data_IF_898728929245
#
_entry.id   IF_898728929245
#
_cell.length_a   1.000
_cell.length_b   1.000
_cell.length_c   1.000
_cell.angle_alpha   90.00
_cell.angle_beta   90.00
_cell.angle_gamma   90.00
#
_symmetry.space_group_name_H-M   'P 1'
#
loop_
_entity.id
_entity.type
_entity.pdbx_description
1 polymer ?
#
# COMPACT_ATOMS: atom_id res chain seq x y z
N UNK A 1 -25.95 25.90 27.04
CA UNK A 1 -25.38 26.28 25.83
C UNK A 1 -24.82 25.53 25.23
N UNK A 2 -23.26 25.91 25.54
CA UNK A 2 -22.11 25.64 25.24
C UNK A 2 -21.91 23.78 25.34
N UNK A 3 -22.43 23.17 26.43
CA UNK A 3 -22.28 21.52 26.54
C UNK A 3 -23.12 21.02 26.03
N UNK A 4 -24.34 21.47 25.65
CA UNK A 4 -25.10 20.83 24.42
C UNK A 4 -24.80 20.70 23.39
N UNK A 5 -24.13 21.63 22.53
CA UNK A 5 -23.56 21.91 21.41
C UNK A 5 -21.94 21.11 21.16
N UNK A 6 -20.99 20.74 22.28
CA UNK A 6 -20.26 19.97 22.22
C UNK A 6 -20.14 18.82 22.25
N UNK A 7 -21.54 18.10 23.19
CA UNK A 7 -21.91 16.87 22.96
C UNK A 7 -22.71 16.64 21.63
N UNK A 8 -23.41 17.54 20.51
CA UNK A 8 -24.35 17.13 19.91
C UNK A 8 -23.36 17.08 18.57
N UNK A 9 -21.98 17.52 18.61
CA UNK A 9 -20.61 17.52 17.12
C UNK A 9 -20.27 16.19 17.88
N UNK A 10 -20.03 15.97 18.84
CA UNK A 10 -19.31 14.41 19.79
C UNK A 10 -20.36 13.28 19.03
N UNK A 11 -21.44 13.19 19.33
CA UNK A 11 -22.19 12.69 19.08
C UNK A 11 -22.58 12.43 17.40
N UNK A 12 -22.13 13.72 16.54
CA UNK A 12 -22.33 13.44 14.81
C UNK A 12 -21.42 12.77 14.27
N UNK A 13 -19.88 13.08 15.02
CA UNK A 13 -18.95 12.49 14.47
C UNK A 13 -18.57 11.51 15.27
N UNK A 14 -19.14 10.47 15.78
CA UNK A 14 -18.88 9.38 16.46
C UNK A 14 -20.30 8.90 15.98
N UNK A 15 -20.71 9.23 15.42
CA UNK A 15 -21.88 8.47 14.19
C UNK A 15 -20.95 8.63 13.11
N UNK A 16 -20.65 9.62 12.75
CA UNK A 16 -20.48 9.69 10.83
C UNK A 16 -18.86 8.59 11.24
N UNK A 17 -18.14 8.23 12.04
CA UNK A 17 -16.66 7.44 12.45
C UNK A 17 -17.63 5.84 13.25
N UNK A 18 -18.59 5.65 12.97
CA UNK A 18 -19.42 4.35 13.18
C UNK A 18 -20.12 4.05 11.69
N UNK A 19 -20.67 5.11 11.03
CA UNK A 19 -21.25 4.48 9.79
C UNK A 19 -19.76 3.94 8.98
N UNK A 20 -18.66 4.90 9.27
CA UNK A 20 -17.78 4.71 8.25
C UNK A 20 -16.92 3.34 8.67
N UNK A 21 -17.22 2.71 10.22
CA UNK A 21 -16.57 1.60 10.47
C UNK A 21 -17.21 0.55 9.92
N UNK A 22 -18.96 0.69 9.85
CA UNK A 22 -19.88 -0.49 9.39
C UNK A 22 -19.77 -0.64 8.02
N UNK A 23 -19.36 0.39 7.09
CA UNK A 23 -19.07 0.40 5.29
C UNK A 23 -17.60 -0.35 5.46
N UNK A 24 -16.62 -0.39 6.02
CA UNK A 24 -15.36 -0.83 5.93
C UNK A 24 -15.34 -2.33 6.13
N UNK A 25 -16.21 -2.75 7.05
CA UNK A 25 -16.60 -4.05 7.59
C UNK A 25 -17.31 -4.51 6.45
N UNK A 26 -18.14 -4.07 6.22
CA UNK A 26 -19.04 -4.97 5.03
C UNK A 26 -18.09 -4.88 4.08
N UNK A 27 -17.49 -3.97 3.59
CA UNK A 27 -16.56 -4.25 2.05
C UNK A 27 -15.24 -4.88 2.67
N UNK A 28 -15.03 -5.37 3.35
CA UNK A 28 -13.84 -6.41 4.11
C UNK A 28 -14.36 -7.74 3.90
N UNK A 29 -16.11 -7.92 4.54
CA UNK A 29 -16.76 -9.53 4.37
C UNK A 29 -17.12 -9.29 2.96
N UNK A 30 -17.17 -8.51 2.05
CA UNK A 30 -17.46 -8.87 0.85
C UNK A 30 -16.09 -9.30 -0.02
N UNK A 31 -15.45 -8.29 0.34
CA UNK A 31 -13.93 -8.56 -0.61
C UNK A 31 -13.33 -10.33 -0.59
N UNK A 32 -13.53 -10.46 1.48
CA UNK A 32 -13.03 -11.88 1.63
C UNK A 32 -13.81 -12.94 0.95
N UNK A 33 -14.85 -12.35 1.16
CA UNK A 33 -16.19 -13.50 0.24
C UNK A 33 -15.40 -13.87 -1.39
N UNK A 34 -15.33 -13.05 -1.75
CA UNK A 34 -15.00 -13.25 -3.38
C UNK A 34 -13.83 -13.47 -3.94
N UNK A 35 -12.93 -13.47 -2.88
CA UNK A 35 -11.68 -13.60 -2.86
C UNK A 35 -11.29 -15.38 -2.56
N UNK A 36 -12.02 -15.92 -1.73
CA UNK A 36 -12.15 -17.03 -1.30
C UNK A 36 -12.07 -18.36 -2.47
N UNK A 37 -13.56 -17.85 -3.46
CA UNK A 37 -13.70 -18.31 -4.55
C UNK A 37 -12.78 -18.11 -5.61
N UNK A 38 -11.54 -17.56 -5.71
CA UNK A 38 -10.86 -17.18 -6.84
C UNK A 38 -9.47 -17.61 -6.24
N UNK A 39 -8.92 -18.37 -7.68
CA UNK A 39 -8.09 -18.70 -7.56
C UNK A 39 -6.36 -17.50 -7.95
N UNK A 40 -6.02 -17.15 -7.26
CA UNK A 40 -4.81 -16.32 -7.26
C UNK A 40 -3.58 -16.59 -7.37
N UNK A 41 -3.46 -16.14 -9.32
CA UNK A 41 -1.74 -16.68 -10.18
C UNK A 41 -0.43 -15.90 -8.59
N UNK A 42 0.06 -17.25 -8.51
CA UNK A 42 1.19 -16.92 -7.59
C UNK A 42 2.12 -16.20 -7.55
N UNK A 43 2.58 -16.14 -9.13
CA UNK A 43 3.72 -14.75 -9.00
C UNK A 43 2.77 -13.52 -8.39
N UNK A 44 1.38 -13.27 -8.96
CA UNK A 44 0.53 -12.09 -8.77
C UNK A 44 0.30 -12.29 -7.47
N UNK A 45 0.14 -12.85 -6.50
CA UNK A 45 0.06 -12.81 -5.09
C UNK A 45 1.65 -12.50 -4.45
N UNK A 46 2.41 -12.66 -5.13
CA UNK A 46 3.74 -12.29 -4.87
C UNK A 46 4.09 -10.80 -4.77
N UNK A 47 3.55 -10.40 -5.83
CA UNK A 47 3.62 -9.36 -6.72
C UNK A 47 2.77 -8.03 -5.27
N UNK A 48 1.67 -8.61 -4.83
CA UNK A 48 0.72 -7.90 -3.91
C UNK A 48 1.15 -8.19 -2.64
N UNK A 49 2.31 -8.59 -2.09
CA UNK A 49 3.10 -8.27 -0.68
C UNK A 49 3.64 -7.49 -0.16
N UNK A 50 3.73 -6.59 -0.74
CA UNK A 50 4.29 -4.88 -0.89
C UNK A 50 3.73 -4.08 0.26
N UNK A 51 4.98 -3.19 0.82
CA UNK A 51 4.19 -2.34 1.83
C UNK A 51 2.82 -1.82 2.03
N UNK A 52 2.55 -1.15 1.06
CA UNK A 52 1.23 -0.17 0.46
C UNK A 52 0.26 -1.13 -0.67
N UNK A 53 -0.43 -0.77 -0.97
CA UNK A 53 -1.17 -1.40 -2.28
C UNK A 53 -1.02 -0.68 -3.18
N UNK A 54 -0.69 0.34 -3.36
CA UNK A 54 0.07 1.52 -4.48
C UNK A 54 1.12 0.99 -4.61
N UNK A 55 2.12 -0.41 -4.03
CA UNK A 55 3.59 -0.24 -4.10
C UNK A 55 3.72 -2.03 -4.50
N UNK A 56 3.88 -2.59 -5.56
CA UNK A 56 4.08 -3.78 -6.09
C UNK A 56 5.23 -4.50 -5.31
N UNK A 57 5.32 -5.07 -4.56
CA UNK A 57 6.74 -5.62 -4.18
C UNK A 57 7.29 -6.67 -5.75
N UNK A 58 8.09 -6.20 -6.74
CA UNK A 58 8.58 -7.09 -7.76
C UNK A 58 9.63 -7.88 -6.87
N UNK A 59 10.62 -6.90 -6.16
CA UNK A 59 11.10 -8.33 -5.82
C UNK A 59 10.95 -9.64 -5.35
N UNK A 60 9.97 -9.54 -4.49
CA UNK A 60 9.35 -11.34 -4.42
C UNK A 60 9.06 -11.77 -5.63
N UNK A 61 8.20 -11.22 -6.57
CA UNK A 61 7.52 -11.95 -7.55
C UNK A 61 9.07 -12.06 -8.76
N UNK A 62 10.12 -11.43 -8.49
CA UNK A 62 10.94 -11.69 -9.20
C UNK A 62 12.03 -12.87 -8.84
N UNK A 63 12.17 -13.02 -7.60
CA UNK A 63 12.73 -13.87 -7.12
C UNK A 63 12.30 -15.23 -6.86
N UNK A 64 10.71 -15.54 -7.26
CA UNK A 64 10.34 -16.61 -7.71
C UNK A 64 10.82 -17.23 -8.75
N UNK A 65 10.40 -16.18 -9.94
CA UNK A 65 10.62 -16.46 -11.30
C UNK A 65 11.96 -16.39 -11.52
N UNK A 66 13.25 -15.92 -10.72
CA UNK A 66 14.64 -16.88 -10.89
C UNK A 66 14.66 -18.14 -10.24
N UNK A 67 14.26 -18.45 -9.27
CA UNK A 67 13.68 -19.69 -8.52
C UNK A 67 13.41 -20.75 -9.42
N UNK A 68 12.20 -20.27 -10.58
CA UNK A 68 11.79 -21.15 -11.38
C UNK A 68 12.63 -22.06 -12.59
N UNK A 69 13.59 -20.21 -13.14
CA UNK A 69 14.67 -20.85 -13.63
C UNK A 69 15.73 -21.66 -13.41
N UNK A 70 16.34 -21.98 -12.30
CA UNK A 70 16.88 -22.59 -11.73
C UNK A 70 16.55 -23.62 -11.38
N UNK A 71 15.33 -24.23 -10.84
CA UNK A 71 15.08 -25.74 -10.49
C UNK A 71 14.32 -26.35 -11.97
N UNK A 72 14.44 -25.53 -12.95
CA UNK A 72 13.76 -26.03 -14.22
C UNK A 72 15.49 -26.40 -15.10
N UNK A 73 16.66 -26.28 -14.16
CA UNK A 73 17.79 -26.10 -14.91
C UNK A 73 17.75 -25.40 -16.37
N UNK A 74 17.45 -24.06 -16.12
CA UNK A 74 17.58 -23.17 -17.26
C UNK A 74 18.39 -21.93 -17.11
N UNK A 75 19.13 -21.42 -15.84
CA UNK A 75 19.92 -21.17 -15.40
C UNK A 75 21.02 -21.90 -13.98
N UNK A 76 21.90 -21.19 -14.19
CA UNK A 76 22.88 -21.76 -13.38
C UNK A 76 23.39 -20.75 -12.40
N UNK A 77 23.25 -20.58 -11.07
CA UNK A 77 24.01 -19.52 -10.08
C UNK A 77 24.92 -20.41 -9.66
N UNK A 78 25.89 -18.65 -10.05
CA UNK A 78 28.09 -19.10 -9.32
C UNK A 78 27.46 -18.57 -7.62
N UNK A 79 28.56 -18.77 -7.09
CA UNK A 79 28.70 -18.65 -5.67
C UNK A 79 29.41 -16.87 -5.02
N UNK A 80 29.38 -16.47 -6.75
CA UNK A 80 29.40 -14.49 -6.57
C UNK A 80 27.52 -14.17 -6.52
N UNK A 81 26.47 -15.15 -7.01
CA UNK A 81 25.50 -14.70 -6.99
C UNK A 81 24.90 -14.80 -8.44
N UNK A 82 26.39 -14.59 -9.37
CA UNK A 82 25.80 -14.40 -10.70
C UNK A 82 24.63 -15.50 -11.90
N UNK A 83 23.89 -15.19 -12.50
CA UNK A 83 23.05 -15.83 -13.27
C UNK A 83 23.68 -16.59 -14.51
N UNK A 84 23.49 -17.49 -14.86
CA UNK A 84 24.62 -17.77 -16.70
C UNK A 84 23.21 -19.08 -16.85
N UNK A 85 22.97 -18.77 -18.32
CA UNK A 85 22.04 -19.50 -19.04
C UNK A 85 22.80 -20.52 -18.93
N UNK A 86 22.00 -22.33 -19.02
CA UNK A 86 22.67 -23.49 -18.92
C UNK A 86 22.43 -23.47 -20.65
N UNK A 87 22.80 -24.67 -21.23
CA UNK A 87 22.54 -24.84 -22.36
C UNK A 87 21.42 -24.89 -23.03
N UNK A 88 20.84 -25.31 -22.30
CA UNK A 88 19.22 -25.49 -22.64
C UNK A 88 18.22 -24.59 -22.06
N UNK A 89 18.59 -23.53 -21.51
CA UNK A 89 18.45 -22.04 -20.81
C UNK A 89 18.65 -21.11 -22.40
N UNK A 90 19.91 -21.21 -22.95
CA UNK A 90 20.64 -20.33 -23.98
C UNK A 90 19.63 -20.50 -25.22
N UNK A 91 19.26 -21.96 -25.16
CA UNK A 91 18.22 -22.25 -27.17
C UNK A 91 16.81 -21.62 -26.84
N UNK A 92 17.17 -20.64 -27.66
CA UNK A 92 16.27 -19.29 -28.11
C UNK A 92 15.01 -20.06 -28.73
N UNK A 93 14.58 -21.27 -29.02
CA UNK A 93 13.41 -21.84 -29.76
C UNK A 93 12.80 -22.65 -28.30
N UNK A 94 13.57 -22.57 -27.19
CA UNK A 94 13.03 -23.14 -25.76
C UNK A 94 12.61 -21.91 -25.22
N UNK A 95 11.04 -21.56 -24.93
CA UNK A 95 10.25 -20.44 -23.89
C UNK A 95 9.74 -21.39 -22.71
N UNK A 96 10.26 -20.64 -21.15
CA UNK A 96 8.93 -20.99 -20.31
C UNK A 96 7.43 -20.77 -20.62
N UNK A 97 6.77 -21.75 -20.24
CA UNK A 97 5.62 -21.40 -20.42
C UNK A 97 4.60 -20.09 -19.68
N UNK A 98 5.08 -19.52 -18.34
CA UNK A 98 5.03 -18.69 -17.74
C UNK A 98 5.75 -17.14 -18.15
N UNK A 99 4.68 -16.16 -18.65
CA UNK A 99 5.63 -15.29 -19.59
C UNK A 99 6.63 -14.55 -18.50
N UNK A 100 6.51 -13.87 -17.46
CA UNK A 100 7.35 -13.83 -16.35
C UNK A 100 8.45 -14.27 -16.77
N UNK A 101 8.42 -15.67 -16.22
CA UNK A 101 9.56 -16.03 -16.13
C UNK A 101 10.51 -16.18 -17.85
N UNK A 102 9.58 -16.33 -18.76
CA UNK A 102 10.38 -15.88 -20.23
C UNK A 102 11.11 -14.63 -20.29
N UNK A 103 10.02 -13.72 -19.85
CA UNK A 103 10.79 -12.51 -19.62
C UNK A 103 12.26 -12.41 -19.35
N UNK A 104 12.27 -13.29 -18.10
CA UNK A 104 13.46 -12.94 -17.32
C UNK A 104 14.70 -14.33 -17.92
N UNK A 105 13.98 -14.95 -18.12
CA UNK A 105 15.49 -15.43 -19.13
C UNK A 105 16.00 -14.67 -20.79
N UNK A 106 14.84 -14.37 -21.06
CA UNK A 106 14.80 -13.62 -22.54
C UNK A 106 16.25 -12.20 -21.86
N UNK A 107 16.05 -11.74 -21.14
CA UNK A 107 16.64 -10.89 -20.39
C UNK A 107 18.27 -10.84 -20.68
N UNK A 108 18.37 -12.13 -19.22
CA UNK A 108 19.24 -12.98 -19.20
C UNK A 108 20.16 -13.21 -20.55
N UNK A 109 19.27 -13.56 -21.51
CA UNK A 109 20.06 -13.97 -22.77
C UNK A 109 20.60 -12.66 -23.62
N UNK A 110 20.41 -11.60 -23.29
CA UNK A 110 20.45 -10.49 -24.22
C UNK A 110 21.14 -10.08 -23.46
N UNK A 111 22.32 -9.89 -22.24
CA UNK A 111 23.10 -10.21 -21.46
C UNK A 111 24.26 -10.45 -22.00
N UNK A 112 25.43 -9.64 -22.14
CA UNK A 112 26.80 -9.83 -22.67
C UNK A 112 27.20 -10.89 -21.99
N UNK A 113 27.02 -11.35 -20.76
CA UNK A 113 27.65 -12.62 -19.28
C UNK A 113 26.77 -12.74 -18.44
N UNK A 114 27.35 -13.34 -17.82
CA UNK A 114 26.91 -13.66 -16.04
C UNK A 114 26.36 -12.60 -15.54
N UNK A 115 25.32 -12.40 -15.12
CA UNK A 115 24.47 -11.14 -14.67
C UNK A 115 23.88 -11.37 -13.45
N UNK A 116 23.56 -10.55 -12.34
CA UNK A 116 22.54 -10.52 -11.25
C UNK A 116 21.81 -9.94 -11.44
N UNK A 117 20.47 -10.64 -10.49
CA UNK A 117 19.22 -10.43 -10.34
C UNK A 117 18.93 -8.80 -10.53
N UNK A 118 19.80 -8.24 -9.30
CA UNK A 118 20.06 -6.59 -9.25
C UNK A 118 20.12 -5.99 -10.62
N UNK A 119 21.51 -6.83 -11.21
CA UNK A 119 21.75 -5.96 -12.62
C UNK A 119 20.36 -6.08 -13.51
N UNK A 120 19.83 -7.45 -13.89
CA UNK A 120 18.63 -7.60 -14.65
C UNK A 120 17.05 -6.70 -14.49
N UNK A 121 17.36 -6.45 -13.17
CA UNK A 121 15.85 -5.23 -12.76
C UNK A 121 16.01 -4.33 -13.42
N UNK A 122 17.05 -3.31 -13.79
CA UNK A 122 17.60 -2.41 -14.18
C UNK A 122 16.95 -2.49 -15.50
N UNK A 123 16.61 -3.46 -16.38
CA UNK A 123 16.01 -3.28 -17.62
C UNK A 123 14.80 -2.75 -17.43
N UNK A 124 14.44 -2.08 -18.29
CA UNK A 124 13.30 -1.47 -18.41
C UNK A 124 12.52 -2.36 -19.19
N UNK A 125 12.91 -3.20 -20.00
CA UNK A 125 11.57 -4.41 -21.20
C UNK A 125 11.29 -4.98 -20.12
N UNK A 126 12.40 -5.75 -19.36
CA UNK A 126 11.88 -6.75 -17.91
C UNK A 126 10.82 -6.33 -17.66
N UNK A 127 11.24 -4.71 -16.97
CA UNK A 127 9.95 -4.24 -16.50
C UNK A 127 9.05 -3.77 -16.51
N UNK A 128 8.77 -3.43 -17.75
CA UNK A 128 7.31 -3.40 -18.32
C UNK A 128 6.80 -4.60 -18.79
N UNK A 129 7.51 -5.76 -18.68
CA UNK A 129 6.50 -6.73 -19.31
C UNK A 129 5.91 -7.75 -18.19
N UNK A 130 7.17 -7.66 -16.56
CA UNK A 130 6.33 -7.64 -15.31
C UNK A 130 5.44 -6.82 -14.44
N UNK A 131 5.67 -5.14 -15.09
CA UNK A 131 4.13 -4.71 -14.83
C UNK A 131 3.01 -4.58 -15.74
N UNK A 132 2.90 -4.89 -16.94
CA UNK A 132 1.46 -5.72 -17.73
C UNK A 132 1.42 -6.98 -17.44
N UNK A 133 1.74 -7.62 -16.88
CA UNK A 133 1.51 -8.83 -15.82
C UNK A 133 0.79 -8.46 -15.00
N UNK A 134 1.34 -7.94 -13.87
CA UNK A 134 0.39 -7.29 -13.04
C UNK A 134 -0.88 -6.43 -13.13
N UNK A 135 -0.89 -5.72 -14.38
CA UNK A 135 -2.09 -5.16 -14.35
C UNK A 135 -2.99 -6.01 -15.22
N UNK A 136 -2.76 -6.72 -15.95
CA UNK A 136 -2.95 -7.87 -16.44
C UNK A 136 -3.92 -8.58 -15.58
N UNK A 137 -3.47 -9.29 -14.39
CA UNK A 137 -4.00 -9.76 -13.43
C UNK A 137 -5.49 -9.28 -12.32
N UNK A 138 -4.77 -8.17 -12.35
CA UNK A 138 -5.59 -6.95 -11.52
C UNK A 138 -6.88 -6.36 -12.37
N UNK A 139 -6.88 -6.92 -13.48
CA UNK A 139 -7.87 -6.17 -14.28
C UNK A 139 -8.71 -7.97 -14.66
N UNK A 140 -8.36 -8.97 -14.28
CA UNK A 140 -9.01 -10.51 -13.53
C UNK A 140 -9.58 -10.10 -12.40
N UNK A 141 -8.85 -9.59 -11.17
CA UNK A 141 -9.28 -9.31 -10.37
C UNK A 141 -10.69 -8.41 -9.85
N UNK A 142 -10.96 -7.71 -10.98
CA UNK A 142 -11.76 -6.21 -10.60
C UNK A 142 -12.74 -6.05 -9.88
N UNK A 143 -12.44 -5.63 -8.76
CA UNK A 143 -13.08 -6.63 -7.52
C UNK A 143 -14.10 -5.50 -7.69
N UNK A 144 -16.09 -5.89 -7.32
CA UNK A 144 -17.10 -5.57 -7.37
C UNK A 144 -17.12 -4.23 -6.06
N UNK A 145 -16.01 -4.13 -5.84
CA UNK A 145 -16.36 -3.08 -4.86
C UNK A 145 -14.39 -2.34 -4.68
N UNK A 146 -14.51 -1.34 -5.47
CA UNK A 146 -13.67 -0.20 -5.36
C UNK A 146 -14.07 -0.07 -4.16
N UNK A 147 -12.89 0.97 -3.11
CA UNK A 147 -13.25 1.61 -1.48
C UNK A 147 -14.41 2.59 -1.96
N UNK A 148 -14.77 3.00 -1.67
CA UNK A 148 -16.12 3.88 -0.96
C UNK A 148 -14.80 5.21 -1.41
N UNK A 149 -15.18 6.35 -2.23
CA UNK A 149 -14.39 6.96 -2.60
C UNK A 149 -14.34 7.91 -1.07
N UNK A 150 -12.95 8.39 -0.85
CA UNK A 150 -12.38 8.83 0.17
C UNK A 150 -13.37 10.12 0.41
N UNK A 151 -14.26 10.83 -0.75
CA UNK A 151 -15.47 11.89 -0.40
C UNK A 151 -15.79 12.04 1.03
N UNK A 152 -15.89 10.80 1.83
CA UNK A 152 -16.50 10.88 2.98
C UNK A 152 -15.51 11.43 4.07
N UNK A 153 -14.23 11.33 4.02
CA UNK A 153 -12.98 11.56 4.63
C UNK A 153 -12.92 13.86 4.21
N UNK A 154 -13.27 13.95 2.72
CA UNK A 154 -13.19 15.07 2.62
C UNK A 154 -14.35 15.73 3.22
N UNK A 155 -15.47 15.43 3.04
CA UNK A 155 -16.92 15.51 3.72
C UNK A 155 -16.57 16.11 5.65
N UNK A 156 -15.83 14.80 5.95
CA UNK A 156 -15.45 15.42 7.12
C UNK A 156 -14.67 16.81 7.29
N UNK A 157 -13.40 16.77 6.69
CA UNK A 157 -12.56 17.99 6.49
C UNK A 157 -13.30 19.37 6.54
N UNK A 158 -14.31 19.06 5.19
CA UNK A 158 -15.41 20.27 4.83
C UNK A 158 -16.25 20.98 5.99
N UNK A 159 -17.15 20.17 7.12
CA UNK A 159 -18.15 19.92 7.74
C UNK A 159 -17.21 20.69 9.08
N UNK A 160 -16.24 20.05 9.40
CA UNK A 160 -15.23 20.87 10.77
C UNK A 160 -15.09 21.77 10.65
N UNK A 161 -14.47 22.74 9.80
CA UNK A 161 -13.94 24.25 9.82
C UNK A 161 -15.19 24.82 9.64
N UNK A 162 -16.26 24.23 9.02
CA UNK A 162 -17.85 25.14 8.56
C UNK A 162 -18.16 25.33 9.75
N UNK A 163 -17.97 24.13 10.97
CA UNK A 163 -18.97 24.11 12.08
C UNK A 163 -18.13 25.14 13.14
N UNK A 164 -16.76 25.34 12.90
CA UNK A 164 -16.08 26.01 13.55
C UNK A 164 -16.50 27.63 13.18
N UNK A 165 -16.32 28.01 11.86
CA UNK A 165 -16.99 29.32 11.89
C UNK A 165 -18.41 29.59 11.70
N UNK A 166 -19.24 29.02 12.02
CA UNK A 166 -20.90 28.89 11.89
C UNK A 166 -20.93 29.22 13.80
N UNK A 167 -20.32 28.70 14.45
CA UNK A 167 -20.03 28.70 16.01
C UNK A 167 -19.56 30.11 16.76
N UNK A 168 -18.62 30.18 15.46
CA UNK A 168 -17.48 31.93 15.91
C UNK A 168 -18.66 32.86 15.15
N UNK A 169 -19.71 32.70 14.43
CA UNK A 169 -20.47 33.60 14.16
C UNK A 169 -22.04 33.65 14.82
N UNK A 170 -22.20 32.37 15.64
CA UNK A 170 -22.91 32.19 16.68
C UNK A 170 -22.65 33.06 17.90
N UNK A 171 -21.45 33.11 18.01
CA UNK A 171 -21.18 34.07 19.52
C UNK A 171 -20.90 35.51 19.36
N UNK A 172 -20.78 35.90 18.07
CA UNK A 172 -20.74 37.27 17.71
C UNK A 172 -22.46 38.04 18.16
N UNK A 173 -23.22 37.00 17.77
CA UNK A 173 -24.84 37.98 17.85
C UNK A 173 -25.05 38.89 18.62
N UNK A 174 -24.73 40.08 18.71
CA UNK A 174 -25.04 41.37 19.33
C UNK A 174 -26.24 41.38 20.31
N UNK A 175 -26.28 41.03 21.48
CA UNK A 175 -26.95 41.70 22.49
C UNK A 175 -26.43 43.21 22.66
N UNK A 176 -27.29 44.13 22.29
CA UNK A 176 -26.91 45.65 22.09
C UNK A 176 -25.94 45.80 23.32
N UNK A 177 -24.57 46.35 23.54
CA UNK A 177 -23.60 46.86 24.32
C UNK A 177 -22.95 48.55 23.92
N UNK A 178 -22.73 49.11 25.35
CA UNK A 178 -22.23 50.20 24.85
C UNK A 178 -20.88 50.38 24.33
N UNK A 179 -20.64 51.68 23.68
CA UNK A 179 -19.48 52.18 23.11
C UNK A 179 -18.06 51.40 23.22
N UNK A 180 -17.22 51.53 24.79
CA UNK A 180 -16.71 50.83 25.52
C UNK A 180 -16.83 49.10 25.68
N UNK A 181 -17.74 48.96 25.56
CA UNK A 181 -17.98 47.21 25.22
C UNK A 181 -17.72 46.77 24.26
N UNK A 182 -17.96 47.81 23.33
CA UNK A 182 -17.52 47.00 21.71
C UNK A 182 -15.78 47.62 21.61
N UNK A 183 -15.34 48.08 22.23
CA UNK A 183 -13.90 47.59 21.68
C UNK A 183 -13.13 47.02 22.59
N UNK A 184 -13.42 46.54 23.70
CA UNK A 184 -13.22 45.07 24.38
C UNK A 184 -13.51 44.00 24.03
N UNK A 185 -14.89 44.09 23.45
CA UNK A 185 -15.81 43.21 22.81
C UNK A 185 -15.09 42.80 21.38
N UNK A 186 -14.52 43.68 20.27
CA UNK A 186 -13.40 43.35 19.70
C UNK A 186 -12.69 42.82 20.28
N UNK A 187 -11.56 43.11 20.98
CA UNK A 187 -10.73 42.09 20.66
C UNK A 187 -10.79 40.73 21.74
N UNK A 188 -11.80 40.67 22.43
CA UNK A 188 -11.93 39.33 22.81
C UNK A 188 -12.60 38.34 21.84
N UNK A 189 -13.44 38.79 21.16
CA UNK A 189 -13.92 38.12 19.17
C UNK A 189 -12.57 37.86 18.54
N UNK A 190 -11.81 38.27 18.45
CA UNK A 190 -10.55 38.40 17.83
C UNK A 190 -9.71 37.28 18.29
N UNK A 191 -9.60 37.21 19.88
CA UNK A 191 -8.92 36.54 20.27
C UNK A 191 -9.57 35.27 20.33
N UNK A 192 -10.87 34.92 20.64
CA UNK A 192 -11.70 33.77 20.47
C UNK A 192 -12.21 33.22 19.41
N UNK A 193 -11.87 33.73 18.22
CA UNK A 193 -11.85 33.81 16.86
C UNK A 193 -10.42 33.41 16.30
N UNK A 194 -9.65 33.93 16.89
CA UNK A 194 -7.93 33.22 16.80
C UNK A 194 -7.71 32.19 16.95
N UNK A 195 -8.50 32.07 18.73
CA UNK A 195 -8.41 30.81 19.56
C UNK A 195 -9.07 29.37 18.40
N UNK A 196 -10.20 29.80 18.28
CA UNK A 196 -11.10 28.44 17.24
C UNK A 196 -10.25 27.92 16.27
N UNK A 197 -9.42 29.10 15.32
CA UNK A 197 -9.03 28.90 14.33
C UNK A 197 -7.65 28.32 14.69
N UNK A 198 -7.28 28.20 15.74
CA UNK A 198 -5.67 27.68 16.19
C UNK A 198 -5.89 26.11 16.47
N UNK A 199 -7.37 25.95 17.24
CA UNK A 199 -7.62 24.59 17.69
C UNK A 199 -8.07 23.43 16.29
N UNK A 200 -8.94 24.50 15.75
CA UNK A 200 -9.17 23.89 14.63
C UNK A 200 -7.92 23.24 13.82
N UNK A 201 -6.79 24.14 13.52
CA UNK A 201 -5.75 23.97 12.65
C UNK A 201 -4.85 22.73 13.75
N UNK A 202 -4.97 22.85 15.02
CA UNK A 202 -4.21 21.54 16.04
C UNK A 202 -4.71 20.61 15.74
N UNK A 203 -6.32 20.59 15.62
CA UNK A 203 -6.68 19.28 15.33
C UNK A 203 -6.82 19.00 14.12
N UNK A 204 -6.52 19.89 13.05
CA UNK A 204 -6.34 19.46 11.76
C UNK A 204 -5.06 18.88 10.99
N UNK A 205 -3.81 19.68 12.15
CA UNK A 205 -2.26 18.64 12.01
C UNK A 205 -2.63 17.74 13.14
N UNK A 206 -3.40 17.31 14.18
CA UNK A 206 -2.96 16.39 14.60
C UNK A 206 -3.78 14.77 14.29
N UNK A 207 -5.25 15.37 13.79
CA UNK A 207 -5.61 14.40 12.91
C UNK A 207 -4.83 14.05 11.18
N UNK A 208 -3.87 14.75 10.50
CA UNK A 208 -3.30 14.73 9.53
C UNK A 208 -2.02 13.90 9.71
N UNK A 209 -1.75 14.39 11.16
CA UNK A 209 -0.41 13.90 12.38
C UNK A 209 -0.80 12.21 12.49
N UNK A 210 -1.50 11.83 13.02
CA UNK A 210 -2.08 10.91 13.23
C UNK A 210 -2.62 9.65 12.26
N UNK A 211 -3.23 10.61 10.95
CA UNK A 211 -3.52 10.12 9.44
C UNK A 211 -2.24 9.55 9.20
N UNK A 212 -1.15 10.51 9.39
CA UNK A 212 0.43 10.13 8.84
C UNK A 212 0.73 8.94 9.76
N UNK A 213 1.01 8.92 11.24
CA UNK A 213 1.70 8.49 12.14
C UNK A 213 1.11 7.19 12.25
N UNK A 214 -0.26 7.25 12.39
CA UNK A 214 -0.77 5.73 12.91
C UNK A 214 -1.10 4.87 12.26
N UNK A 215 -0.42 5.11 10.87
CA UNK A 215 -0.55 4.26 9.27
C UNK A 215 -2.59 3.76 9.53
N UNK A 216 -3.17 4.93 9.71
CA UNK A 216 -4.71 4.48 9.49
C UNK A 216 -5.27 4.07 8.52
N UNK A 217 -6.06 3.25 8.15
CA UNK A 217 -6.04 2.09 7.03
C UNK A 217 -5.62 2.52 5.83
N UNK A 218 -4.71 2.29 5.07
CA UNK A 218 -5.24 2.15 3.59
C UNK A 218 -6.41 1.13 3.64
N UNK A 219 -7.71 1.23 3.05
CA UNK A 219 -8.54 0.61 2.81
C UNK A 219 -8.02 -1.19 2.94
N UNK A 220 -8.45 -1.57 3.93
CA UNK A 220 -7.20 -2.70 4.55
C UNK A 220 -7.90 -3.65 3.10
N UNK A 221 -6.35 -3.50 2.22
CA UNK A 221 -6.18 -4.35 0.65
C UNK A 221 -6.75 -5.88 1.00
N UNK A 222 -7.73 -6.37 0.69
CA UNK A 222 -7.93 -6.95 1.11
C UNK A 222 -7.62 -8.57 -0.11
N UNK A 223 -7.32 -8.07 -0.69
CA UNK A 223 -6.04 -8.52 -1.78
C UNK A 223 -5.06 -9.22 -1.44
N UNK A 224 -4.45 -7.57 -0.88
CA UNK A 224 -3.13 -7.98 -0.04
C UNK A 224 -3.07 -8.41 1.31
N UNK A 225 -4.02 -8.83 1.72
CA UNK A 225 -4.03 -9.41 3.08
C UNK A 225 -4.77 -10.93 2.70
N UNK A 226 -5.24 -11.25 1.70
CA UNK A 226 -5.47 -12.75 1.54
C UNK A 226 -3.75 -13.27 0.41
N UNK A 227 -3.65 -12.11 -0.20
CA UNK A 227 -2.27 -12.72 -0.85
C UNK A 227 -1.26 -13.14 -0.25
N UNK A 228 -1.34 -12.10 1.22
CA UNK A 228 -0.07 -12.48 2.12
C UNK A 228 -0.18 -14.12 3.21
N UNK A 229 -1.19 -14.94 3.33
CA UNK A 229 -2.04 -15.66 3.35
C UNK A 229 -1.86 -16.90 2.71
N UNK A 230 -1.18 -16.94 1.90
CA UNK A 230 -1.03 -17.53 0.84
C UNK A 230 -0.13 -18.79 0.77
N UNK A 231 0.41 -19.73 0.64
CA UNK A 231 1.50 -20.21 0.50
C UNK A 231 2.31 -19.34 -0.19
N UNK A 232 4.12 -19.84 0.38
CA UNK A 232 4.56 -19.19 -0.38
C UNK A 232 4.90 -20.09 -2.15
N UNK A 233 5.20 -19.42 -2.77
CA UNK A 233 5.74 -19.89 -4.54
C UNK A 233 6.45 -21.19 -4.52
N UNK A 234 5.74 -22.20 -5.23
CA UNK A 234 5.98 -23.48 -5.24
C UNK A 234 7.81 -23.56 -5.40
N UNK A 235 8.18 -22.53 -6.48
CA UNK A 235 9.47 -22.28 -6.52
C UNK A 235 10.42 -21.92 -5.97
N UNK A 236 9.98 -20.97 -4.65
CA UNK A 236 10.70 -20.52 -3.55
C UNK A 236 11.13 -21.59 -2.81
N UNK A 237 9.97 -22.29 -2.36
CA UNK A 237 10.03 -23.39 -1.51
C UNK A 237 10.68 -24.18 -2.04
N UNK A 238 11.44 -24.79 -2.97
CA UNK A 238 11.42 -25.82 -3.72
C UNK A 238 13.13 -25.48 -3.72
N UNK A 239 13.58 -24.44 -3.43
CA UNK A 239 14.71 -24.28 -3.21
C UNK A 239 15.69 -24.76 -1.85
N UNK A 240 16.71 -25.49 -2.22
CA UNK A 240 17.61 -25.38 -1.00
C UNK A 240 18.12 -23.99 -0.42
N UNK A 241 18.43 -23.87 0.99
CA UNK A 241 18.80 -23.07 1.78
C UNK A 241 20.25 -22.18 0.65
N UNK A 242 21.23 -23.09 0.40
CA UNK A 242 22.11 -22.51 -0.29
C UNK A 242 21.67 -21.72 -1.41
N UNK A 243 21.18 -22.32 -2.34
CA UNK A 243 20.45 -21.40 -3.38
C UNK A 243 19.95 -20.16 -3.44
N UNK A 244 18.88 -19.95 -1.93
CA UNK A 244 18.90 -19.34 -1.94
C UNK A 244 19.23 -18.27 -0.74
N UNK A 245 20.14 -18.43 -0.43
CA UNK A 245 21.38 -17.69 -0.15
C UNK A 245 22.37 -16.67 -0.75
N UNK A 246 22.13 -17.68 -1.94
CA UNK A 246 23.27 -17.26 -3.81
C UNK A 246 22.09 -16.24 -4.35
N UNK A 247 20.42 -16.39 -4.00
CA UNK A 247 19.80 -15.89 -4.83
C UNK A 247 19.72 -14.16 -4.12
N UNK A 248 19.27 -14.61 -2.54
CA UNK A 248 19.68 -12.98 -2.05
C UNK A 248 20.62 -12.53 -1.93
N UNK A 249 21.98 -12.86 -2.34
CA UNK A 249 23.45 -12.37 -2.80
C UNK A 249 22.68 -11.82 -3.65
N UNK A 250 22.41 -12.20 -4.94
CA UNK A 250 22.40 -12.15 -6.22
C UNK A 250 21.23 -10.70 -6.42
N UNK A 251 20.39 -10.33 -5.70
CA UNK A 251 19.39 -9.27 -5.17
C UNK A 251 20.18 -8.25 -4.88
N UNK A 252 21.27 -8.47 -4.58
CA UNK A 252 21.94 -6.87 -3.97
C UNK A 252 21.17 -6.82 -2.53
N UNK A 253 20.73 -7.80 -1.69
CA UNK A 253 19.91 -7.98 -0.38
C UNK A 253 21.07 -8.36 0.55
N UNK A 254 21.89 -7.80 0.98
CA UNK A 254 22.52 -7.74 1.80
C UNK A 254 21.58 -8.82 3.06
N UNK A 255 22.11 -10.22 3.36
CA UNK A 255 21.28 -11.14 4.16
C UNK A 255 21.85 -10.70 5.84
N UNK A 256 20.48 -9.75 5.96
CA UNK A 256 21.21 -9.22 7.23
C UNK A 256 20.86 -11.30 8.01
N UNK A 257 21.63 -11.60 8.72
CA UNK A 257 21.07 -13.01 9.28
C UNK A 257 19.88 -12.94 10.56
N UNK A 258 19.12 -13.03 10.58
CA UNK A 258 17.81 -13.36 11.43
C UNK A 258 18.00 -14.17 12.61
N UNK A 259 19.09 -13.22 13.50
CA UNK A 259 19.78 -14.46 14.50
C UNK A 259 21.22 -14.13 14.96
N UNK A 260 20.65 -13.02 15.73
CA UNK A 260 22.22 -12.60 16.76
C UNK A 260 21.08 -11.60 17.60
N UNK A 261 20.56 -12.08 18.62
CA UNK A 261 20.06 -11.66 19.58
C UNK A 261 19.40 -13.00 20.63
N UNK A 262 20.88 -13.62 20.67
CA UNK A 262 20.32 -14.60 21.95
C UNK A 262 20.40 -13.60 23.66
#
# INVERSE_FOLDING_TARGET
MAGVVTAGAAAFYAGLLAVWLRRCRRHRRAGAGYLRDIEIEPFHALAKTGWSSKVVNHAAMEDAAVATLLIDELVVIDTEGKLTPTARGGDPTYAPEHGVVAAWLECLRRAEGPATVSQLRDDPELRQRCEAFVQEQDALLDPPTSPPSDSFIWVLYLVAPALGLFYATLMVSPGEPGLTAQFLGGVFEVALFGLTYLTAAIFMILAYGLYGLAGYPHYPDVVREHCVGLPPHPATAALGADERALLLTSAGSAATPAGADS
#
